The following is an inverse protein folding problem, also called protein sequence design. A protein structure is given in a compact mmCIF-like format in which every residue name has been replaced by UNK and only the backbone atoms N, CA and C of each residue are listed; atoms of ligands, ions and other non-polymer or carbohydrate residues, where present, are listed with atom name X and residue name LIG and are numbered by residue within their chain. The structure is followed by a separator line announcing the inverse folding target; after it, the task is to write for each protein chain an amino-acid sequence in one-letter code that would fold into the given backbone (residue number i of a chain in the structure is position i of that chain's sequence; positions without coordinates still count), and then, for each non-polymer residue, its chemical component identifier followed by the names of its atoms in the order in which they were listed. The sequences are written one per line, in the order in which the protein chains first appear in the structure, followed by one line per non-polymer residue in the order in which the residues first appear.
data_IF_343665088705
#
_entry.id   IF_343665088705
#
_cell.length_a   1.000
_cell.length_b   1.000
_cell.length_c   1.000
_cell.angle_alpha   90.00
_cell.angle_beta   90.00
_cell.angle_gamma   90.00
#
_symmetry.space_group_name_H-M   'P 1'
#
loop_
_entity.id
_entity.type
_entity.pdbx_description
1 polymer ?
#
# COMPACT_ATOMS: atom_id res chain seq x y z
N UNK A 1 -18.16 -19.24 -22.91
CA UNK A 1 -18.03 -18.40 -21.74
C UNK A 1 -17.84 -18.39 -20.51
N UNK A 2 -16.70 -19.08 -20.27
CA UNK A 2 -16.15 -19.68 -19.13
C UNK A 2 -14.63 -18.71 -18.56
N UNK A 3 -14.41 -18.24 -19.13
CA UNK A 3 -12.87 -17.30 -19.13
C UNK A 3 -12.52 -16.19 -18.04
N UNK A 4 -13.53 -15.90 -17.21
CA UNK A 4 -13.00 -14.51 -16.60
C UNK A 4 -13.39 -15.02 -14.99
N UNK A 5 -13.15 -16.08 -14.38
CA UNK A 5 -12.81 -16.16 -13.12
C UNK A 5 -11.67 -16.59 -12.45
N UNK A 6 -11.07 -15.43 -12.12
CA UNK A 6 -9.68 -15.19 -11.17
C UNK A 6 -9.41 -16.50 -10.27
N UNK A 7 -8.09 -17.54 -10.23
CA UNK A 7 -7.64 -18.32 -9.32
C UNK A 7 -7.72 -17.90 -7.79
N UNK A 8 -7.99 -19.20 -7.47
CA UNK A 8 -8.30 -19.09 -5.39
C UNK A 8 -6.89 -18.09 -5.20
N UNK A 9 -6.27 -18.25 -5.49
CA UNK A 9 -4.54 -17.74 -5.10
C UNK A 9 -4.70 -16.09 -4.94
N UNK A 10 -5.47 -15.59 -6.03
CA UNK A 10 -5.42 -14.15 -6.16
C UNK A 10 -6.42 -13.63 -4.82
N UNK A 11 -6.97 -14.18 -4.56
CA UNK A 11 -8.14 -13.49 -2.90
C UNK A 11 -7.13 -14.31 -1.78
N UNK A 12 -6.49 -14.68 -1.54
CA UNK A 12 -5.41 -14.63 -0.25
C UNK A 12 -4.66 -13.76 -0.60
N UNK A 13 -4.09 -13.04 -1.82
CA UNK A 13 -3.37 -11.79 -1.80
C UNK A 13 -4.12 -10.62 -1.81
N UNK A 14 -5.55 -10.38 -1.59
CA UNK A 14 -6.15 -9.31 -1.25
C UNK A 14 -6.51 -9.11 -0.16
N UNK A 15 -6.48 -10.33 0.87
CA UNK A 15 -6.74 -10.82 2.45
C UNK A 15 -5.34 -10.00 2.77
N UNK A 16 -4.15 -10.62 2.29
CA UNK A 16 -2.76 -10.05 2.57
C UNK A 16 -2.60 -8.90 2.10
N UNK A 17 -3.28 -8.17 0.75
CA UNK A 17 -3.51 -6.66 1.28
C UNK A 17 -3.87 -5.96 1.88
N UNK A 18 -4.99 -6.61 2.48
CA UNK A 18 -5.94 -5.76 3.57
C UNK A 18 -5.57 -5.76 4.74
N UNK A 19 -4.39 -6.73 5.23
CA UNK A 19 -3.54 -6.51 6.03
C UNK A 19 -2.81 -5.52 6.20
N UNK A 20 -2.10 -5.43 4.48
CA UNK A 20 -1.09 -4.15 4.66
C UNK A 20 -1.64 -3.05 4.58
N UNK A 21 -2.72 -2.54 4.30
CA UNK A 21 -3.12 -1.73 4.11
C UNK A 21 -4.29 -0.98 5.77
N UNK A 22 -4.57 -2.44 6.59
CA UNK A 22 -4.98 -1.76 7.63
C UNK A 22 -3.47 -1.59 8.86
N UNK A 23 -2.26 -2.04 8.42
CA UNK A 23 -1.17 -1.40 9.12
C UNK A 23 -1.10 -0.31 8.63
N UNK A 24 -0.96 -0.13 7.44
CA UNK A 24 -0.48 1.55 6.48
C UNK A 24 -1.56 2.59 7.28
N UNK A 25 -2.86 2.19 6.75
CA UNK A 25 -3.53 2.91 7.61
C UNK A 25 -3.93 3.59 9.40
N UNK A 26 -3.55 2.11 10.14
CA UNK A 26 -3.33 2.41 11.20
C UNK A 26 -1.68 3.42 11.99
N UNK A 27 -0.96 2.85 11.34
CA UNK A 27 0.25 3.90 11.12
C UNK A 27 0.22 5.26 10.89
N UNK A 28 -0.80 5.58 9.96
CA UNK A 28 -0.29 7.08 9.33
C UNK A 28 -1.39 7.71 10.47
N UNK A 29 -2.14 7.11 11.14
CA UNK A 29 -3.28 7.49 11.73
C UNK A 29 -2.58 8.10 13.12
N UNK A 30 -1.63 7.27 13.75
CA UNK A 30 -1.31 7.77 14.94
C UNK A 30 0.46 8.06 15.39
N UNK A 31 1.18 7.69 14.21
CA UNK A 31 2.73 7.88 13.81
C UNK A 31 2.80 9.37 14.27
N UNK A 32 2.26 10.40 13.73
CA UNK A 32 3.03 11.68 14.21
C UNK A 32 2.05 12.24 15.76
N UNK A 33 0.96 11.74 15.85
CA UNK A 33 0.50 11.84 17.73
C UNK A 33 1.66 11.24 18.62
N UNK A 34 1.81 9.69 18.21
CA UNK A 34 2.91 8.93 19.41
C UNK A 34 3.99 9.84 19.08
N UNK A 35 4.66 10.12 17.98
CA UNK A 35 5.93 11.19 17.64
C UNK A 35 6.18 12.55 18.20
N UNK A 36 4.86 12.62 18.49
CA UNK A 36 4.73 14.28 19.44
C UNK A 36 5.23 14.48 20.83
N UNK A 37 4.48 12.98 21.55
CA UNK A 37 4.27 12.76 22.62
C UNK A 37 5.82 12.26 23.23
N UNK A 38 6.79 11.26 21.86
CA UNK A 38 7.69 10.94 22.82
C UNK A 38 8.74 11.37 22.03
N UNK A 39 8.95 12.19 21.28
CA UNK A 39 9.75 12.73 20.40
C UNK A 39 10.82 13.90 21.39
N UNK A 40 12.06 13.99 21.67
CA UNK A 40 12.62 15.00 21.86
C UNK A 40 12.22 16.66 21.72
N UNK A 41 11.88 16.52 20.57
CA UNK A 41 11.72 17.69 20.18
C UNK A 41 10.65 17.90 19.18
N UNK A 42 9.82 18.99 19.20
CA UNK A 42 8.57 18.69 18.04
C UNK A 42 8.91 18.68 16.36
N UNK A 43 9.99 18.88 15.70
CA UNK A 43 10.65 18.74 14.58
C UNK A 43 10.74 17.25 14.34
N UNK A 44 11.10 16.59 15.64
CA UNK A 44 11.08 15.01 15.08
C UNK A 44 10.31 14.63 15.31
N UNK A 45 9.08 15.11 15.54
CA UNK A 45 7.68 13.94 15.60
C UNK A 45 7.09 13.33 14.16
N UNK A 46 7.51 13.53 13.39
CA UNK A 46 6.94 13.47 12.21
C UNK A 46 8.54 11.94 11.58
N UNK A 47 9.40 12.48 12.29
CA UNK A 47 10.70 11.24 12.23
C UNK A 47 10.40 9.81 11.60
N UNK A 48 9.88 9.48 12.86
CA UNK A 48 9.27 7.77 12.68
C UNK A 48 8.59 7.37 11.48
N UNK A 49 7.71 8.18 11.25
CA UNK A 49 6.74 8.06 9.52
C UNK A 49 7.72 8.23 8.95
N UNK A 50 8.68 9.43 8.67
CA UNK A 50 9.52 9.63 7.67
C UNK A 50 10.45 8.19 7.36
N UNK A 51 11.16 7.49 8.15
CA UNK A 51 11.97 6.26 8.38
C UNK A 51 11.24 4.86 7.52
N UNK A 52 9.53 4.99 7.74
CA UNK A 52 8.90 3.71 7.14
C UNK A 52 9.04 4.00 5.90
N UNK A 53 9.23 5.21 5.18
CA UNK A 53 9.69 5.18 3.62
C UNK A 53 10.60 5.38 3.14
N UNK A 54 11.73 5.92 4.24
CA UNK A 54 13.48 5.35 4.10
C UNK A 54 13.37 4.11 3.81
N UNK A 55 12.78 3.04 5.03
CA UNK A 55 13.50 1.62 5.17
C UNK A 55 12.63 0.99 3.56
N UNK A 56 11.54 1.72 3.21
CA UNK A 56 11.20 1.04 2.06
C UNK A 56 12.05 1.58 0.26
N UNK A 57 12.60 2.61 0.55
CA UNK A 57 13.42 2.77 -0.51
C UNK A 57 14.54 2.19 -0.81
N UNK A 58 15.15 1.83 0.96
CA UNK A 58 16.45 1.30 1.08
C UNK A 58 16.46 -0.19 0.52
N UNK A 59 15.42 -0.77 0.57
CA UNK A 59 15.19 -2.30 0.93
C UNK A 59 13.95 -2.80 -0.72
N UNK A 60 13.50 -1.69 -0.93
CA UNK A 60 12.37 -2.30 -2.14
C UNK A 60 13.23 -2.92 -3.22
N UNK A 61 14.47 -2.33 -3.82
CA UNK A 61 15.14 -2.99 -4.72
C UNK A 61 16.03 -4.36 -4.85
N UNK A 62 16.40 -4.53 -2.86
CA UNK A 62 17.10 -5.62 -2.57
C UNK A 62 15.96 -7.06 -2.40
N UNK A 63 14.96 -6.41 -2.29
CA UNK A 63 13.56 -7.33 -1.65
C UNK A 63 12.91 -7.91 -2.97
N UNK A 64 13.40 -7.16 -4.34
CA UNK A 64 12.60 -7.33 -5.60
C UNK A 64 13.56 -8.83 -6.10
N UNK A 65 15.01 -8.36 -5.63
CA UNK A 65 16.22 -9.58 -6.18
C UNK A 65 16.19 -10.37 -5.72
N UNK A 66 15.76 -10.05 -4.63
CA UNK A 66 15.50 -11.91 -3.37
C UNK A 66 14.22 -12.36 -3.63
N UNK A 67 13.35 -11.82 -3.86
CA UNK A 67 12.32 -12.49 -4.46
C UNK A 67 12.29 -13.63 -6.08
N UNK A 68 13.60 -12.83 -6.61
CA UNK A 68 13.59 -13.30 -8.36
C UNK A 68 14.56 -14.87 -7.19
N UNK A 69 15.76 -14.49 -6.53
CA UNK A 69 16.54 -15.68 -6.23
C UNK A 69 15.85 -16.78 -5.11
N UNK A 70 15.24 -16.53 -4.73
CA UNK A 70 14.87 -16.89 -3.17
C UNK A 70 12.79 -17.46 -3.21
N UNK A 71 12.65 -16.83 -4.20
CA UNK A 71 10.97 -16.78 -3.85
C UNK A 71 10.35 -15.81 -3.60
N UNK A 72 9.43 -15.47 -4.07
CA UNK A 72 8.53 -14.58 -3.37
C UNK A 72 7.92 -14.93 -1.37
N UNK A 73 7.60 -16.11 -1.36
CA UNK A 73 6.85 -16.64 -0.11
C UNK A 73 8.01 -16.31 0.76
N UNK A 74 9.23 -16.38 0.75
CA UNK A 74 10.13 -16.21 2.03
C UNK A 74 10.29 -14.68 1.91
N UNK A 75 10.47 -13.92 1.02
CA UNK A 75 10.89 -12.40 1.11
C UNK A 75 8.89 -12.04 1.91
N UNK A 76 8.20 -12.43 1.32
CA UNK A 76 6.58 -12.10 2.04
C UNK A 76 6.70 -13.19 3.46
N UNK A 77 7.32 -14.02 4.10
CA UNK A 77 7.57 -14.56 5.23
C UNK A 77 8.61 -13.71 6.43
N UNK A 78 9.17 -13.25 5.64
CA UNK A 78 10.43 -11.98 6.19
C UNK A 78 9.26 -10.88 6.23
N UNK A 79 8.73 -10.36 5.56
CA UNK A 79 7.90 -9.53 5.61
C UNK A 79 6.67 -9.51 6.89
N UNK A 80 6.50 -10.72 6.89
CA UNK A 80 5.48 -10.72 8.14
C UNK A 80 6.73 -10.74 9.89
N UNK A 81 7.66 -11.04 9.66
CA UNK A 81 8.63 -10.72 10.96
C UNK A 81 9.06 -9.32 11.10
N UNK A 82 9.04 -8.70 9.86
CA UNK A 82 8.95 -7.21 10.13
C UNK A 82 7.70 -6.67 10.92
N UNK A 83 7.00 -7.57 10.60
CA UNK A 83 5.36 -6.39 10.84
C UNK A 83 5.27 -7.23 12.47
N UNK A 84 5.79 -8.04 12.52
CA UNK A 84 5.71 -8.98 14.09
C UNK A 84 6.60 -7.33 14.77
N UNK A 85 7.81 -7.47 14.61
CA UNK A 85 8.69 -6.65 15.09
C UNK A 85 7.99 -5.03 15.37
N UNK A 86 7.71 -4.57 14.48
CA UNK A 86 7.06 -3.47 14.27
C UNK A 86 6.13 -2.85 15.50
N UNK A 87 4.84 -4.25 15.78
CA UNK A 87 4.01 -4.16 16.72
C UNK A 87 4.94 -4.29 18.18
N UNK A 88 5.77 -5.21 18.22
CA UNK A 88 6.62 -5.37 20.02
C UNK A 88 7.34 -3.92 19.69
N UNK A 89 7.81 -3.43 19.03
CA UNK A 89 9.17 -2.37 19.16
C UNK A 89 8.19 -1.22 19.55
N UNK A 90 7.04 -0.95 19.01
CA UNK A 90 6.48 0.16 19.30
C UNK A 90 5.35 -0.11 20.37
N UNK A 91 4.98 -1.32 21.08
CA UNK A 91 4.71 -1.50 21.96
C UNK A 91 5.45 -0.92 23.45
N UNK A 92 6.72 -1.52 23.00
CA UNK A 92 8.05 -1.14 23.79
C UNK A 92 8.46 0.17 24.26
N UNK A 93 8.07 1.13 23.12
CA UNK A 93 8.29 2.49 22.61
C UNK A 93 7.47 3.30 23.44
N UNK A 94 6.16 3.15 23.89
CA UNK A 94 4.86 3.51 24.67
C UNK A 94 5.12 3.44 26.25
N UNK A 95 5.43 2.05 26.13
CA UNK A 95 5.94 1.63 27.64
C UNK A 95 7.28 2.36 28.52
N UNK A 96 8.15 2.54 27.73
CA UNK A 96 9.03 3.21 28.30
C UNK A 96 9.65 4.57 27.88
N UNK A 97 8.74 5.33 27.06
CA UNK A 97 8.28 6.51 26.74
C UNK A 97 9.64 6.76 25.61
N UNK A 98 10.46 5.42 25.42
CA UNK A 98 11.45 5.73 24.44
C UNK A 98 11.01 5.75 22.53
N UNK A 99 11.64 7.25 22.32
CA UNK A 99 11.49 7.64 20.70
C UNK A 99 12.17 6.68 20.12
N UNK A 100 13.58 6.47 20.03
CA UNK A 100 14.19 5.56 19.50
C UNK A 100 13.83 4.32 18.87
N UNK A 101 12.73 3.20 19.79
CA UNK A 101 11.88 2.46 19.54
C UNK A 101 10.90 2.49 19.00
N UNK A 102 10.29 3.64 18.84
CA UNK A 102 9.05 4.32 17.85
C UNK A 102 9.80 4.27 16.33
N UNK A 103 10.91 5.06 16.41
CA UNK A 103 11.83 5.26 15.05
C UNK A 103 12.15 3.56 14.54
N UNK A 104 12.23 2.44 15.67
CA UNK A 104 12.66 1.15 15.04
C UNK A 104 11.81 0.31 14.74
N UNK A 105 10.61 0.67 15.24
CA UNK A 105 9.18 0.00 15.00
C UNK A 105 8.68 0.54 13.50
N UNK A 106 8.75 1.75 13.44
CA UNK A 106 8.10 2.19 11.91
C UNK A 106 9.33 2.08 10.95
N UNK A 107 10.30 2.11 11.11
CA UNK A 107 11.36 1.12 10.21
C UNK A 107 11.03 -0.13 9.88
N UNK A 108 10.91 -0.91 11.09
CA UNK A 108 10.37 -2.42 10.41
C UNK A 108 8.84 -2.85 9.79
N UNK A 109 8.21 -1.11 9.76
CA UNK A 109 6.90 -1.65 9.02
C UNK A 109 7.16 -1.33 8.12
N UNK A 110 7.98 -0.35 7.45
CA UNK A 110 8.62 0.12 6.28
C UNK A 110 9.12 -1.05 5.92
N UNK A 111 9.73 -1.69 6.25
CA UNK A 111 10.26 -3.24 5.75
C UNK A 111 9.32 -4.20 5.15
N UNK A 112 8.81 -4.39 6.40
CA UNK A 112 7.12 -5.08 5.54
C UNK A 112 6.33 -4.33 4.61
N UNK A 113 6.17 -2.95 4.69
CA UNK A 113 5.30 -2.89 3.42
C UNK A 113 6.29 -2.67 2.05
N UNK A 114 7.28 -2.38 2.24
CA UNK A 114 8.82 -2.83 0.94
C UNK A 114 7.98 -4.16 0.52
N UNK A 115 7.71 -5.28 1.28
CA UNK A 115 7.58 -6.48 0.82
C UNK A 115 5.96 -6.30 0.29
N UNK A 116 5.48 -6.13 0.89
CA UNK A 116 3.87 -6.55 0.72
C UNK A 116 3.22 -5.24 -0.28
N UNK A 117 4.06 -4.34 -0.78
CA UNK A 117 3.78 -3.77 -1.95
C UNK A 117 3.86 -4.55 -3.36
N UNK A 118 4.50 -5.91 -3.37
CA UNK A 118 4.87 -6.81 -4.32
C UNK A 118 3.23 -7.47 -4.49
N UNK A 119 2.43 -7.79 -3.65
CA UNK A 119 1.32 -8.71 -3.86
C UNK A 119 0.37 -8.62 -4.71
N UNK A 120 0.57 -7.29 -5.27
CA UNK A 120 -0.22 -7.16 -6.83
C UNK A 120 0.53 -7.84 -7.59
N UNK A 121 1.81 -7.51 -7.44
CA UNK A 121 2.38 -8.35 -9.07
C UNK A 121 2.63 -9.91 -8.93
N UNK A 122 2.77 -10.54 -7.62
CA UNK A 122 2.62 -11.83 -7.44
C UNK A 122 0.83 -12.43 -7.63
N UNK A 123 0.06 -11.47 -7.69
CA UNK A 123 -1.63 -11.70 -8.14
C UNK A 123 -1.39 -12.17 -10.00
N UNK A 124 -0.41 -11.78 -10.50
CA UNK A 124 -0.53 -11.31 -11.97
C UNK A 124 0.72 -12.45 -12.37
N UNK A 125 1.15 -13.50 -11.49
CA UNK A 125 2.45 -14.10 -11.66
C UNK A 125 1.72 -15.54 -12.58
N UNK A 126 2.18 -15.45 -13.71
CA UNK A 126 1.67 -16.89 -14.65
C UNK A 126 0.28 -16.74 -14.95
N UNK A 127 -0.49 -15.43 -14.80
CA UNK A 127 -1.94 -15.02 -15.38
C UNK A 127 -1.45 -14.42 -17.07
N UNK A 128 -2.38 -15.02 -18.24
CA UNK A 128 -3.29 -14.68 -19.24
C UNK A 128 -2.87 -13.27 -19.15
N UNK A 129 -2.89 -12.43 -20.45
CA UNK A 129 -2.31 -10.56 -20.10
C UNK A 129 -4.03 -10.06 -19.97
N UNK A 130 -5.11 -11.20 -20.32
CA UNK A 130 -6.33 -10.28 -20.06
C UNK A 130 -6.88 -10.63 -18.77
N UNK A 131 -6.62 -11.22 -17.87
CA UNK A 131 -6.51 -11.60 -16.30
C UNK A 131 -5.67 -10.68 -15.68
N UNK A 132 -4.25 -10.09 -15.81
CA UNK A 132 -3.83 -9.05 -15.41
C UNK A 132 -3.84 -8.16 -15.12
N UNK A 133 -4.91 -6.73 -15.45
CA UNK A 133 -5.66 -5.67 -15.23
C UNK A 133 -6.79 -6.46 -13.78
N UNK A 134 -7.36 -7.54 -14.19
CA UNK A 134 -8.49 -7.63 -13.20
C UNK A 134 -7.77 -8.03 -12.20
N UNK A 135 -6.65 -9.27 -12.11
CA UNK A 135 -5.92 -9.24 -10.77
C UNK A 135 -5.40 -8.60 -9.97
N UNK A 136 -4.41 -7.69 -10.45
CA UNK A 136 -3.91 -6.27 -10.10
C UNK A 136 -4.78 -5.69 -9.41
N UNK A 137 -5.69 -5.25 -10.18
CA UNK A 137 -7.20 -4.25 -9.38
C UNK A 137 -8.07 -5.18 -8.15
N UNK A 138 -8.12 -6.58 -8.29
CA UNK A 138 -8.66 -7.16 -7.42
C UNK A 138 -7.53 -7.32 -6.26
N UNK A 139 -6.01 -7.23 -6.23
CA UNK A 139 -5.57 -7.29 -4.87
C UNK A 139 -5.54 -5.90 -4.28
N UNK A 140 -5.42 -4.51 -5.22
CA UNK A 140 -5.76 -3.51 -4.79
C UNK A 140 -6.83 -3.03 -3.81
N UNK A 141 -7.85 -4.08 -4.19
CA UNK A 141 -8.84 -3.71 -3.66
C UNK A 141 -9.68 -4.44 -2.24
N UNK A 142 -8.40 -4.91 -1.85
CA UNK A 142 -8.09 -5.25 -0.50
C UNK A 142 -8.29 -4.41 0.72
N UNK A 143 -8.38 -3.05 0.18
CA UNK A 143 -7.85 -1.65 0.85
C UNK A 143 -9.68 -1.37 1.33
N UNK A 144 -10.49 -2.11 0.48
CA UNK A 144 -11.62 -2.13 0.99
C UNK A 144 -12.26 -2.52 2.52
N UNK A 145 -11.74 -3.76 2.49
CA UNK A 145 -11.95 -4.20 3.66
C UNK A 145 -10.90 -3.37 4.89
N UNK A 146 -9.63 -2.76 4.33
CA UNK A 146 -8.74 -2.15 5.45
C UNK A 146 -9.79 -0.72 6.00
N UNK A 147 -10.10 0.00 4.93
CA UNK A 147 -10.88 1.21 5.10
C UNK A 147 -11.88 1.23 6.56
N UNK A 148 -12.55 -0.39 6.23
CA UNK A 148 -13.55 -0.29 7.29
C UNK A 148 -13.01 -0.44 8.33
N UNK A 149 -11.87 -1.66 8.93
CA UNK A 149 -11.09 -2.15 9.77
C UNK A 149 -10.44 -1.30 10.46
N UNK A 150 -9.68 -0.53 9.79
CA UNK A 150 -8.44 0.23 10.29
C UNK A 150 -8.96 1.45 11.52
N UNK A 151 -10.09 2.06 10.55
CA UNK A 151 -10.30 3.48 11.77
C UNK A 151 -11.35 2.79 12.95
N UNK A 152 -12.09 1.78 12.59
CA UNK A 152 -12.73 0.83 13.96
C UNK A 152 -11.46 0.59 15.05
N UNK A 153 -10.46 -0.15 14.54
CA UNK A 153 -9.61 -0.17 15.62
C UNK A 153 -8.98 0.64 15.83
N UNK A 154 -8.46 2.23 15.83
CA UNK A 154 -7.89 3.12 16.04
C UNK A 154 -8.62 3.64 16.53
N UNK A 155 -10.29 4.25 16.95
CA UNK A 155 -11.15 4.70 17.29
C UNK A 155 -11.31 3.48 18.66
N UNK A 156 -11.46 2.32 18.42
CA UNK A 156 -11.72 1.74 19.67
C UNK A 156 -10.37 1.71 20.31
N UNK A 157 -8.62 1.42 19.76
CA UNK A 157 -8.16 0.92 20.58
C UNK A 157 -7.21 2.27 20.97
N UNK A 158 -7.35 3.78 20.39
CA UNK A 158 -6.82 4.94 21.06
C UNK A 158 -6.87 4.78 22.98
N UNK A 159 -7.50 4.38 23.44
CA UNK A 159 -7.36 4.70 24.82
C UNK A 159 -7.66 2.93 25.44
N UNK A 160 -6.61 2.36 25.72
CA UNK A 160 -7.40 0.87 26.96
C UNK A 160 -6.68 1.13 28.29
N UNK A 161 -7.86 1.09 29.34
CA UNK A 161 -7.51 0.99 30.31
C UNK A 161 -6.06 0.09 31.37
N UNK A 162 -5.08 0.71 31.71
CA UNK A 162 -3.73 0.02 31.79
C UNK A 162 -2.80 0.24 30.88
N UNK A 163 -3.02 0.59 29.91
CA UNK A 163 -1.71 0.91 28.85
C UNK A 163 -1.69 2.33 28.85
N UNK A 164 -0.79 3.03 28.22
CA UNK A 164 -0.28 4.13 27.77
C UNK A 164 -1.13 4.63 26.45
N UNK A 165 -1.65 5.72 26.01
CA UNK A 165 -2.78 6.21 25.04
C UNK A 165 -1.77 5.34 23.49
N UNK A 166 -2.81 4.71 22.28
CA UNK A 166 -2.20 4.35 20.95
C UNK A 166 -1.63 2.79 21.65
N UNK A 167 -0.75 2.73 22.35
CA UNK A 167 -0.20 1.29 22.81
C UNK A 167 -0.73 -0.23 22.32
N UNK A 168 -2.23 0.11 22.16
CA UNK A 168 -2.59 -1.24 21.99
C UNK A 168 -2.88 -1.32 20.30
N UNK A 169 -2.89 -0.25 19.80
CA UNK A 169 -2.53 -0.22 18.28
C UNK A 169 -1.13 -0.66 17.84
N UNK A 170 -0.14 -0.23 18.15
CA UNK A 170 0.44 -0.87 17.91
C UNK A 170 0.84 -2.35 18.06
N UNK A 171 0.20 -2.77 19.21
CA UNK A 171 0.00 -4.39 19.54
C UNK A 171 -0.53 -5.15 18.25
N UNK A 172 -1.60 -4.49 17.41
CA UNK A 172 -2.67 -4.91 16.42
C UNK A 172 -1.63 -5.53 15.40
N UNK A 173 -0.61 -4.71 15.39
CA UNK A 173 0.62 -5.05 14.03
C UNK A 173 1.24 -6.39 13.88
N UNK A 174 1.48 -6.53 15.59
CA UNK A 174 1.75 -8.04 15.93
C UNK A 174 1.00 -8.62 15.35
N UNK A 175 -0.11 -8.47 16.03
CA UNK A 175 -1.42 -9.73 15.82
C UNK A 175 -1.61 -9.68 13.87
N UNK A 176 -1.31 -9.06 13.64
CA UNK A 176 -1.63 -8.60 11.99
C UNK A 176 -0.66 -9.96 11.36
N UNK A 177 0.47 -9.84 11.78
CA UNK A 177 1.56 -10.69 11.38
C UNK A 177 1.29 -11.98 11.32
N UNK A 178 0.89 -12.62 12.58
CA UNK A 178 0.78 -13.73 13.11
C UNK A 178 -0.95 -14.48 12.14
N UNK A 179 -1.43 -13.83 11.93
CA UNK A 179 -2.80 -13.60 11.01
C UNK A 179 -2.26 -13.69 9.44
N UNK A 180 -1.42 -12.83 8.96
CA UNK A 180 -1.30 -12.93 7.35
C UNK A 180 -0.46 -14.26 7.49
N UNK A 181 0.63 -14.34 8.23
CA UNK A 181 1.70 -15.11 8.08
C UNK A 181 1.15 -16.90 7.33
N UNK A 182 0.28 -17.14 7.78
CA UNK A 182 -0.24 -18.32 7.56
C UNK A 182 -1.39 -18.24 6.12
N UNK A 183 -1.76 -17.26 5.81
CA UNK A 183 -2.61 -16.97 4.81
C UNK A 183 -1.67 -16.75 3.59
N UNK A 184 -0.27 -16.24 3.77
CA UNK A 184 0.79 -16.19 3.00
C UNK A 184 1.32 -17.74 2.63
N UNK A 185 1.43 -18.89 3.86
CA UNK A 185 1.84 -19.74 3.42
C UNK A 185 0.74 -20.39 2.89
N UNK A 186 -0.23 -20.34 2.85
CA UNK A 186 -1.66 -21.31 2.28
C UNK A 186 -1.39 -20.86 0.52
N UNK A 187 -1.18 -19.63 0.27
CA UNK A 187 -1.84 -18.97 -0.91
C UNK A 187 -0.08 -19.39 -1.15
N UNK A 188 0.99 -19.39 -1.25
CA UNK A 188 2.42 -20.72 -1.83
C UNK A 188 2.23 -21.72 -2.22
N UNK A 189 1.47 -22.44 -1.16
CA UNK A 189 0.79 -23.58 -1.88
C UNK A 189 -0.09 -24.03 -2.73
N UNK A 190 -1.26 -22.75 -2.70
CA UNK A 190 -2.35 -23.48 -3.91
C UNK A 190 -1.22 -22.72 -5.47
N UNK A 191 -0.54 -21.41 -4.98
CA UNK A 191 0.24 -20.98 -6.31
C UNK A 191 1.28 -22.07 -6.47
N UNK A 192 2.30 -23.37 -5.62
CA UNK A 192 2.46 -23.98 -6.05
C UNK A 192 2.02 -25.30 -7.10
N UNK A 193 0.60 -25.91 -6.46
CA UNK A 193 -0.21 -26.46 -7.00
C UNK A 193 -0.28 -26.34 -8.58
N UNK A 194 -0.87 -24.58 -8.74
CA UNK A 194 -1.01 -24.68 -10.65
C UNK A 194 -0.20 -24.64 -11.15
N UNK A 195 1.04 -24.02 -10.20
CA UNK A 195 2.08 -24.14 -11.10
C UNK A 195 2.42 -25.20 -11.40
N UNK A 196 2.60 -26.33 -10.88
CA UNK A 196 2.75 -27.96 -11.12
C UNK A 196 1.79 -28.57 -12.49
N UNK A 197 0.45 -28.19 -12.07
CA UNK A 197 -0.92 -27.77 -13.06
C UNK A 197 0.13 -27.60 -15.06
N UNK A 198 0.55 -26.06 -14.74
CA UNK A 198 0.64 -25.98 -15.86
C UNK A 198 1.54 -25.52 -16.33
N UNK A 199 2.82 -26.79 -15.97
CA UNK A 199 3.87 -27.70 -16.73
C UNK A 199 3.72 -28.08 -18.24
N UNK A 200 2.51 -28.20 -18.63
CA UNK A 200 2.56 -29.05 -19.96
C UNK A 200 1.84 -27.69 -20.76
N UNK A 201 1.76 -26.24 -20.82
CA UNK A 201 1.19 -25.38 -21.54
C UNK A 201 2.00 -24.65 -21.94
N UNK A 202 2.80 -24.05 -22.80
CA UNK A 202 3.58 -23.33 -23.41
C UNK A 202 3.98 -21.93 -22.54
N UNK A 203 5.37 -21.23 -22.31
CA UNK A 203 6.11 -20.11 -22.49
C UNK A 203 5.21 -19.12 -23.06
N UNK A 204 4.10 -18.69 -22.22
CA UNK A 204 3.20 -17.52 -22.69
C UNK A 204 4.46 -16.31 -23.47
N UNK A 205 4.86 -16.30 -24.72
CA UNK A 205 5.69 -14.98 -25.16
C UNK A 205 4.75 -13.82 -25.03
N UNK A 206 5.11 -13.33 -23.61
CA UNK A 206 4.81 -11.71 -23.57
C UNK A 206 5.58 -10.75 -24.89
N UNK A 207 4.83 -9.58 -24.83
CA UNK A 207 5.10 -8.98 -25.70
C UNK A 207 6.65 -8.37 -25.10
N UNK A 208 7.78 -7.71 -25.35
CA UNK A 208 8.76 -6.73 -24.75
C UNK A 208 7.99 -5.54 -25.00
N UNK A 209 7.15 -4.34 -23.93
CA UNK A 209 7.10 -3.25 -23.89
C UNK A 209 8.39 -2.73 -24.23
N UNK A 210 8.50 -1.68 -24.87
CA UNK A 210 8.93 -0.38 -25.14
C UNK A 210 9.66 0.24 -23.87
N UNK A 211 10.54 0.73 -23.76
CA UNK A 211 11.46 0.91 -22.78
C UNK A 211 10.88 2.95 -22.48
N UNK A 212 10.30 3.48 -23.32
CA UNK A 212 9.91 4.49 -22.95
C UNK A 212 8.69 4.37 -22.48
N UNK A 213 7.60 3.02 -22.46
CA UNK A 213 6.32 2.96 -22.04
C UNK A 213 6.29 2.40 -20.90
N UNK A 214 7.89 1.68 -20.35
CA UNK A 214 8.25 1.19 -18.93
C UNK A 214 8.44 2.86 -18.26
N UNK A 215 8.98 3.59 -18.69
CA UNK A 215 9.49 4.83 -18.22
C UNK A 215 8.18 5.77 -17.40
N UNK A 216 7.29 5.57 -18.56
CA UNK A 216 5.94 6.61 -18.44
C UNK A 216 5.27 5.67 -17.01
N UNK A 217 4.93 4.35 -17.14
CA UNK A 217 4.29 3.77 -15.90
C UNK A 217 4.90 4.05 -14.93
N UNK A 218 6.36 3.97 -14.90
CA UNK A 218 7.16 3.98 -13.91
C UNK A 218 7.07 5.19 -12.77
N UNK A 219 7.01 6.40 -14.07
CA UNK A 219 7.42 8.00 -13.40
C UNK A 219 5.66 8.04 -12.86
N UNK A 220 3.93 7.61 -13.80
CA UNK A 220 3.04 7.83 -13.58
C UNK A 220 2.67 7.33 -11.96
N UNK A 221 3.44 6.40 -11.82
CA UNK A 221 3.05 5.36 -10.74
C UNK A 221 3.56 6.32 -9.16
N UNK A 222 4.87 6.81 -9.67
CA UNK A 222 5.78 7.66 -8.92
C UNK A 222 5.23 8.70 -8.25
N UNK A 223 4.79 9.67 -9.72
CA UNK A 223 4.18 11.03 -9.23
C UNK A 223 2.57 10.90 -8.97
N UNK A 224 2.10 9.86 -8.80
CA UNK A 224 0.97 9.70 -8.48
C UNK A 224 0.83 9.49 -6.92
N UNK A 225 1.68 8.54 -6.24
CA UNK A 225 1.89 8.67 -5.04
C UNK A 225 2.68 9.63 -4.12
N UNK A 226 3.62 10.22 -4.89
CA UNK A 226 3.98 12.07 -4.01
C UNK A 226 2.68 12.79 -4.30
N UNK A 227 2.03 12.53 -5.18
CA UNK A 227 0.72 13.64 -4.79
C UNK A 227 0.08 13.32 -3.65
N UNK A 228 -0.54 11.57 -3.73
CA UNK A 228 -1.04 11.11 -2.34
C UNK A 228 -0.46 11.42 -1.29
N UNK A 229 0.37 11.06 -0.76
CA UNK A 229 1.13 11.51 0.24
C UNK A 229 1.40 12.70 0.52
N UNK A 230 1.78 13.69 -0.02
CA UNK A 230 2.13 15.06 0.37
C UNK A 230 0.45 15.61 0.97
N UNK A 231 -0.50 14.92 -0.28
CA UNK A 231 -1.63 15.49 0.56
C UNK A 231 -2.59 15.11 1.89
N UNK A 232 -2.07 13.53 1.91
CA UNK A 232 -2.39 13.06 3.09
C UNK A 232 -1.76 13.35 4.65
N UNK A 233 -0.72 13.59 4.00
CA UNK A 233 0.09 14.56 5.47
C UNK A 233 -0.40 15.57 6.03
N UNK A 234 -0.67 16.87 4.86
CA UNK A 234 -1.01 18.00 5.09
C UNK A 234 -2.64 17.64 4.99
N UNK A 235 -3.65 17.22 4.74
CA UNK A 235 -5.07 17.25 4.99
C UNK A 235 -5.03 16.40 6.66
N UNK A 236 -3.97 15.57 6.81
CA UNK A 236 -4.48 14.92 8.15
C UNK A 236 -3.82 15.74 9.50
N UNK A 237 -2.74 16.28 9.46
CA UNK A 237 -2.50 17.41 9.86
C UNK A 237 -3.52 18.14 10.63
N UNK A 238 -4.03 19.33 9.33
CA UNK A 238 -5.17 20.18 9.32
C UNK A 238 -6.27 19.63 10.15
N UNK A 239 -7.04 18.54 9.63
CA UNK A 239 -8.30 17.89 10.27
C UNK A 239 -7.54 17.41 11.88
N UNK A 240 -6.46 17.41 11.71
CA UNK A 240 -6.17 17.01 13.39
C UNK A 240 -6.22 18.31 14.60
N UNK A 241 -5.67 19.39 13.81
CA UNK A 241 -5.47 20.75 14.56
C UNK A 241 -6.91 21.29 14.59
N UNK A 242 -8.36 21.39 13.59
CA UNK A 242 -8.83 21.74 13.94
C UNK A 242 -10.17 20.99 13.91
N UNK A 243 -10.29 19.69 14.16
CA UNK A 243 -11.12 18.67 14.33
C UNK A 243 -10.97 17.67 15.37
N UNK A 244 -12.20 16.61 15.72
CA UNK A 244 -11.51 15.67 16.62
C UNK A 244 -10.78 14.93 15.67
N UNK A 245 -10.36 13.95 17.33
CA UNK A 245 -9.52 12.56 16.14
C UNK A 245 -10.61 11.45 15.28
N UNK A 246 -11.92 11.64 16.10
CA UNK A 246 -13.07 10.55 15.23
C UNK A 246 -13.38 11.50 13.88
N UNK A 247 -13.17 12.82 13.53
CA UNK A 247 -13.63 13.05 12.17
C UNK A 247 -12.44 13.17 11.38
N UNK A 248 -10.78 12.97 11.90
CA UNK A 248 -9.95 12.71 10.74
C UNK A 248 -9.63 11.45 10.53
N UNK A 249 -10.30 10.75 11.72
CA UNK A 249 -10.17 9.15 11.48
C UNK A 249 -11.04 8.99 10.31
N UNK A 250 -12.29 9.48 10.14
CA UNK A 250 -13.30 9.09 8.99
C UNK A 250 -13.17 9.70 7.78
N UNK A 251 -12.87 10.95 7.97
CA UNK A 251 -11.98 11.88 6.56
C UNK A 251 -10.68 10.43 6.26
N UNK A 252 -9.39 10.23 6.75
CA UNK A 252 -8.72 9.10 6.10
C UNK A 252 -9.41 8.02 5.77
N UNK A 253 -10.34 6.86 6.79
CA UNK A 253 -11.62 6.09 6.07
C UNK A 253 -12.27 6.65 4.77
N UNK A 254 -12.43 7.81 4.65
CA UNK A 254 -13.49 8.18 3.42
C UNK A 254 -11.92 7.78 2.00
N UNK A 255 -11.29 8.46 2.10
CA UNK A 255 -10.17 8.35 1.33
C UNK A 255 -9.74 6.95 0.84
N UNK A 256 -9.20 6.43 2.06
CA UNK A 256 -9.11 4.71 1.45
C UNK A 256 -9.92 4.01 1.02
N UNK A 257 -11.23 4.48 1.28
CA UNK A 257 -12.83 3.73 0.48
C UNK A 257 -12.50 4.35 -0.97
N UNK A 258 -12.19 5.63 -0.99
CA UNK A 258 -11.81 6.05 -2.51
C UNK A 258 -10.83 6.02 -3.24
N UNK A 259 -9.86 5.16 -2.72
CA UNK A 259 -8.89 4.38 -3.40
C UNK A 259 -8.85 3.12 -3.67
N UNK A 260 -9.71 2.25 -3.07
CA UNK A 260 -9.70 0.99 -2.98
C UNK A 260 -11.39 0.48 -3.75
N UNK A 261 -12.50 1.02 -3.29
CA UNK A 261 -13.50 1.00 -4.33
C UNK A 261 -13.43 0.94 -5.92
N UNK A 262 -13.13 1.90 -6.51
CA UNK A 262 -12.85 1.91 -7.88
C UNK A 262 -11.81 0.83 -9.04
N UNK A 263 -11.09 -0.17 -7.98
CA UNK A 263 -10.18 -1.02 -8.41
C UNK A 263 -11.28 -2.60 -8.88
N UNK A 264 -13.06 -2.43 -8.12
CA UNK A 264 -13.87 -3.29 -9.16
C UNK A 264 -13.89 -2.94 -10.43
N UNK A 265 -14.10 -1.61 -10.45
CA UNK A 265 -14.41 -1.39 -12.16
C UNK A 265 -13.11 -0.98 -12.97
N UNK A 266 -11.84 -0.87 -12.44
CA UNK A 266 -11.11 -0.11 -13.13
C UNK A 266 -10.65 -0.96 -14.49
N UNK A 267 -10.59 -2.35 -14.03
CA UNK A 267 -10.33 -3.39 -14.78
C UNK A 267 -11.01 -3.32 -16.58
N UNK A 268 -11.92 -3.21 -16.19
CA UNK A 268 -13.13 -3.29 -17.11
C UNK A 268 -12.74 -1.55 -17.92
N UNK A 269 -12.81 -0.78 -17.12
CA UNK A 269 -12.15 0.65 -17.83
C UNK A 269 -11.03 0.37 -18.65
N UNK A 270 -9.60 0.17 -18.03
CA UNK A 270 -8.79 -0.61 -18.50
C UNK A 270 -8.88 -1.17 -19.81
N UNK A 271 -9.27 -2.33 -19.72
CA UNK A 271 -9.83 -3.21 -21.32
C UNK A 271 -10.44 -2.18 -22.22
N UNK A 272 -11.20 -1.37 -22.00
CA UNK A 272 -12.49 -0.54 -22.42
C UNK A 272 -11.51 0.93 -23.28
N UNK A 273 -11.02 1.53 -22.45
CA UNK A 273 -10.03 2.77 -22.94
C UNK A 273 -8.77 2.20 -23.01
N UNK A 274 -8.39 1.04 -22.83
CA UNK A 274 -7.07 0.92 -22.31
C UNK A 274 -6.29 1.84 -21.19
N UNK A 275 -4.47 1.54 -20.68
CA UNK A 275 -4.28 1.85 -19.96
C UNK A 275 -4.23 3.41 -19.70
N UNK A 276 -3.53 3.89 -20.89
CA UNK A 276 -2.64 5.22 -21.06
C UNK A 276 -4.31 6.40 -20.83
N UNK A 277 -5.40 5.99 -21.27
CA UNK A 277 -5.94 7.02 -20.95
C UNK A 277 -7.08 6.59 -19.22
N UNK A 278 -6.36 5.81 -19.21
CA UNK A 278 -7.21 5.77 -17.14
C UNK A 278 -5.80 6.59 -16.86
N UNK A 279 -4.79 6.31 -16.87
CA UNK A 279 -3.64 7.59 -16.18
C UNK A 279 -3.76 8.56 -16.26
N UNK A 280 -4.34 9.41 -16.87
CA UNK A 280 -4.48 10.90 -17.88
C UNK A 280 -6.02 11.46 -16.97
N UNK A 281 -6.97 10.33 -16.84
CA UNK A 281 -8.09 10.34 -16.16
C UNK A 281 -7.45 10.40 -14.60
N UNK A 282 -6.77 9.82 -14.75
CA UNK A 282 -6.15 9.71 -13.07
C UNK A 282 -5.60 11.18 -12.86
N UNK A 283 -4.61 11.75 -13.29
CA UNK A 283 -3.85 12.46 -13.28
C UNK A 283 -5.06 14.00 -13.03
N UNK A 284 -6.15 14.15 -14.06
CA UNK A 284 -6.63 15.16 -14.14
C UNK A 284 -7.43 15.26 -12.69
N UNK A 285 -7.82 14.22 -12.16
CA UNK A 285 -8.29 13.99 -10.78
C UNK A 285 -7.18 14.47 -10.00
N UNK A 286 -6.18 14.05 -10.04
CA UNK A 286 -5.06 14.04 -8.68
C UNK A 286 -4.97 16.02 -9.19
N UNK A 287 -5.08 16.24 -9.60
CA UNK A 287 -4.83 17.71 -9.98
C UNK A 287 -6.21 18.77 -9.52
N UNK A 288 -7.29 17.96 -9.71
CA UNK A 288 -8.68 18.77 -9.51
C UNK A 288 -8.37 18.43 -7.72
N UNK A 289 -8.46 17.54 -7.07
CA UNK A 289 -8.15 17.44 -6.17
C UNK A 289 -7.60 18.61 -5.40
N UNK A 290 -5.52 18.61 -6.06
CA UNK A 290 -4.92 19.92 -5.83
C UNK A 290 -5.93 21.42 -5.46
N UNK A 291 -6.61 21.47 -6.25
CA UNK A 291 -7.18 23.21 -6.45
C UNK A 291 -8.43 23.08 -5.36
N UNK A 292 -8.85 21.89 -4.71
CA UNK A 292 -9.99 22.34 -3.80
C UNK A 292 -9.71 22.69 -2.87
N UNK A 293 -8.70 23.13 -1.93
CA UNK A 293 -8.53 23.37 -0.80
C UNK A 293 -8.50 25.17 -0.55
N UNK A 294 -7.77 25.70 -1.89
CA UNK A 294 -8.09 26.73 -2.52
C UNK A 294 -9.37 27.65 -2.08
N UNK A 295 -10.27 27.09 -2.17
CA UNK A 295 -12.05 27.55 -2.27
C UNK A 295 -12.21 27.28 -0.78
N UNK A 296 -11.73 27.10 -0.22
CA UNK A 296 -11.87 26.71 1.28
C UNK A 296 -11.15 25.59 2.21
N UNK A 297 -10.86 25.56 3.58
CA UNK A 297 -9.95 24.66 3.85
C UNK A 297 -11.04 24.33 5.60
N UNK A 298 -12.37 24.32 5.41
CA UNK A 298 -13.08 23.35 6.28
C UNK A 298 -13.16 22.13 5.79
N UNK A 299 -13.52 21.02 6.74
CA UNK A 299 -13.28 19.86 6.68
C UNK A 299 -13.87 18.93 5.69
N UNK A 300 -15.25 20.00 4.98
CA UNK A 300 -15.59 19.47 3.74
C UNK A 300 -15.29 19.57 2.66
N UNK A 301 -14.38 20.42 2.44
CA UNK A 301 -13.37 20.55 1.35
C UNK A 301 -12.34 19.64 1.64
N UNK A 302 -11.94 19.36 2.40
CA UNK A 302 -10.62 18.44 2.96
C UNK A 302 -11.35 17.06 2.22
N UNK A 303 -12.30 16.56 2.83
CA UNK A 303 -12.87 15.52 2.41
C UNK A 303 -13.31 15.39 0.71
N UNK A 304 -13.56 16.37 0.01
CA UNK A 304 -13.84 15.81 -0.94
C UNK A 304 -12.39 15.73 -1.96
N UNK A 305 -11.50 16.81 -1.18
CA UNK A 305 -9.94 16.48 -2.13
C UNK A 305 -9.82 15.62 -1.64
N UNK A 306 -10.06 14.72 -0.87
CA UNK A 306 -9.27 13.56 -0.24
C UNK A 306 -9.91 12.26 -1.02
N UNK A 307 -11.44 12.57 -1.20
CA UNK A 307 -11.93 11.45 -1.94
C UNK A 307 -11.45 11.49 -3.14
N UNK A 308 -11.68 12.68 -4.24
CA UNK A 308 -10.90 12.72 -5.43
C UNK A 308 -9.84 12.54 -5.38
N UNK A 309 -8.42 12.83 -4.59
CA UNK A 309 -7.44 12.18 -4.68
C UNK A 309 -7.31 10.69 -4.64
N UNK A 310 -8.14 10.15 -3.30
CA UNK A 310 -8.08 8.38 -4.00
C UNK A 310 -8.96 8.12 -4.96
N UNK A 311 -9.32 8.28 -5.71
CA UNK A 311 -10.06 7.74 -6.85
C UNK A 311 -9.08 8.05 -8.17
N UNK A 312 -8.34 9.57 -7.82
CA UNK A 312 -7.34 9.99 -9.15
C UNK A 312 -5.89 8.83 -8.89
N UNK A 313 -5.81 8.44 -7.77
CA UNK A 313 -4.61 7.79 -7.31
C UNK A 313 -4.75 6.39 -7.97
N UNK A 314 -6.05 5.93 -7.60
CA UNK A 314 -6.13 4.70 -8.19
C UNK A 314 -6.18 3.80 -9.68
N UNK A 315 -6.63 5.19 -10.78
CA UNK A 315 -6.66 5.42 -12.14
C UNK A 315 -5.37 5.62 -12.36
N UNK A 316 -4.32 6.06 -11.81
CA UNK A 316 -3.07 6.23 -12.29
C UNK A 316 -1.82 5.24 -11.60
N UNK A 317 -2.28 4.51 -10.36
CA UNK A 317 -1.59 3.47 -9.85
C UNK A 317 -1.83 2.20 -10.53
N UNK A 318 -3.13 1.87 -10.51
CA UNK A 318 -3.91 0.63 -11.48
C UNK A 318 -3.04 0.79 -12.85
N UNK A 319 -3.51 1.95 -13.52
CA UNK A 319 -3.10 1.83 -14.74
C UNK A 319 -1.31 1.86 -15.02
N UNK A 320 -0.79 2.07 -14.39
CA UNK A 320 0.89 1.94 -13.97
C UNK A 320 1.40 0.36 -14.04
N UNK A 321 0.42 -0.09 -12.76
CA UNK A 321 0.69 -1.56 -12.46
C UNK A 321 0.52 -2.49 -13.31
N UNK A 322 -0.50 -2.38 -13.92
CA UNK A 322 -1.13 -3.19 -14.89
C UNK A 322 -0.15 -3.23 -15.92
N UNK A 323 0.30 -1.94 -16.13
CA UNK A 323 1.34 -1.80 -17.42
C UNK A 323 2.66 -2.74 -17.49
N UNK A 324 3.16 -2.68 -16.31
CA UNK A 324 4.33 -3.43 -15.64
C UNK A 324 4.25 -4.98 -15.45
N UNK A 325 2.82 -5.07 -14.77
CA UNK A 325 2.25 -6.38 -14.59
C UNK A 325 2.40 -7.40 -15.46
N UNK A 326 2.13 -6.92 -17.33
CA UNK A 326 2.45 -7.47 -18.33
C UNK A 326 3.76 -7.52 -18.94
N UNK A 327 4.73 -7.44 -18.32
CA UNK A 327 6.04 -7.82 -18.64
C UNK A 327 6.54 -9.32 -18.50
N UNK A 328 7.50 -9.25 -19.78
CA UNK A 328 8.18 -10.53 -19.80
C UNK A 328 9.19 -10.84 -18.65
N UNK A 329 9.13 -12.45 -18.10
CA UNK A 329 9.79 -12.97 -17.29
C UNK A 329 10.96 -12.95 -16.52
N UNK A 330 11.84 -12.38 -17.84
CA UNK A 330 12.92 -12.43 -17.70
C UNK A 330 13.43 -11.07 -17.02
N UNK A 331 12.74 -9.84 -17.58
CA UNK A 331 12.88 -8.34 -17.00
C UNK A 331 12.04 -7.92 -16.08
N UNK A 332 11.06 -9.07 -15.60
CA UNK A 332 10.33 -8.17 -14.52
C UNK A 332 10.47 -7.98 -13.51
N UNK A 333 11.29 -8.89 -12.27
CA UNK A 333 11.63 -8.81 -11.08
C UNK A 333 12.45 -7.41 -10.99
N UNK A 334 13.54 -7.21 -12.44
CA UNK A 334 13.94 -5.97 -12.30
C UNK A 334 13.53 -4.62 -12.55
N UNK A 335 12.46 -4.85 -13.23
CA UNK A 335 11.45 -3.48 -13.62
C UNK A 335 10.77 -3.16 -12.36
N UNK A 336 10.15 -4.24 -12.16
CA UNK A 336 8.77 -4.16 -10.56
C UNK A 336 9.53 -3.54 -9.73
N UNK A 337 10.98 -3.94 -9.45
CA UNK A 337 12.23 -3.22 -8.38
C UNK A 337 11.95 -1.75 -8.36
N UNK A 338 12.48 -1.62 -9.65
CA UNK A 338 12.53 -0.08 -10.40
C UNK A 338 11.30 0.50 -9.96
N UNK A 339 9.94 0.83 -10.70
CA UNK A 339 9.14 0.81 -9.87
C UNK A 339 8.94 0.64 -9.04
N UNK A 340 9.02 0.21 -7.84
CA UNK A 340 8.60 -0.06 -6.84
C UNK A 340 9.92 1.30 -5.47
N UNK A 341 10.62 1.27 -6.20
CA UNK A 341 11.90 2.27 -5.66
C UNK A 341 12.33 3.77 -5.96
N UNK A 342 11.37 3.26 -7.09
CA UNK A 342 10.94 5.10 -7.54
C UNK A 342 9.77 5.23 -6.57
N UNK A 343 8.86 4.94 -6.70
CA UNK A 343 7.41 5.21 -6.12
C UNK A 343 7.68 5.41 -4.70
N UNK A 344 9.00 4.29 -3.86
CA UNK A 344 9.46 4.54 -2.49
C UNK A 344 10.50 5.68 -2.23
N UNK A 345 10.82 6.15 -3.44
CA UNK A 345 11.88 7.54 -3.65
C UNK A 345 10.54 8.85 -3.32
N UNK A 346 9.66 8.84 -4.32
CA UNK A 346 8.51 9.71 -4.22
C UNK A 346 7.99 9.71 -3.11
N UNK A 347 7.32 8.89 -2.25
CA UNK A 347 7.06 8.90 -1.21
C UNK A 347 7.09 9.35 -0.42
N UNK A 348 8.96 9.08 0.27
CA UNK A 348 10.12 9.67 0.95
C UNK A 348 9.49 11.06 1.04
N UNK A 349 10.07 11.78 -0.82
CA UNK A 349 10.15 12.99 -0.84
C UNK A 349 8.78 13.88 -0.47
N UNK A 350 7.54 12.91 -0.41
CA UNK A 350 6.31 13.20 -0.09
C UNK A 350 6.28 13.53 1.19
N UNK A 351 7.11 12.67 2.13
CA UNK A 351 6.94 12.22 3.65
C UNK A 351 7.74 13.06 4.34
#
# INVERSE_FOLDING_TARGET
MVLNQLPRYVYYLLVAQAFNLIAAVLSVTVSAIVGLKLAPTQTLATVPYGLQFLAMLLTTFIFSFLMKKLGRHLVFQFGCICLFLAGVFGYLALQSEQFYLLCLSHFSLGLFISTANFYRFAASDRLDSDLIPKATAMVISGGVVASIIAPVLAIQFQQVQGLPDFTAIYLIFSVLALLLSPILYIWNQKFKLLQAQQVVTQSLQRAKLPINMIVVAVISGAFAYYIMNVMMIMSSLHLKEHHSFHYASISIQLHVLAMSVPSFFVSKLIQRWGTHRTIYIGFILLMLSSLIPIFGQEGIYINIALIILGVGWNFAYSGASTLLAGLNDQQKHRVQGMNETTIALFATLGA
#
